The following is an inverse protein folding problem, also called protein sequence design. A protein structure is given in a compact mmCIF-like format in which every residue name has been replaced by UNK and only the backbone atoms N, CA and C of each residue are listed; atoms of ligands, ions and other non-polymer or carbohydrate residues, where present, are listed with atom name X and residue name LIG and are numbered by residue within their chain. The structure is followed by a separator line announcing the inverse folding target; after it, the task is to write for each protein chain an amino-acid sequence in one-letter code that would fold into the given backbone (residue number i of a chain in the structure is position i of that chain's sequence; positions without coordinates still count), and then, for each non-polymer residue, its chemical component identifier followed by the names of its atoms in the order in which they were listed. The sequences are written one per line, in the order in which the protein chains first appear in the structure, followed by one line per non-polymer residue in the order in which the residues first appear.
data_IF_422250561283
#
_entry.id   IF_422250561283
#
_cell.length_a   1.000
_cell.length_b   1.000
_cell.length_c   1.000
_cell.angle_alpha   90.00
_cell.angle_beta   90.00
_cell.angle_gamma   90.00
#
_symmetry.space_group_name_H-M   'P 1'
#
loop_
_entity.id
_entity.type
_entity.pdbx_description
1 polymer ?
#
# COMPACT_ATOMS: atom_id res chain seq x y z
N UNK A 1 8.14 -21.27 2.01
CA UNK A 1 6.11 -20.69 1.61
C UNK A 1 5.82 -20.18 2.47
N UNK A 2 5.43 -19.00 2.96
CA UNK A 2 4.82 -18.88 3.91
C UNK A 2 3.34 -19.57 4.66
N UNK A 3 2.93 -19.88 5.51
CA UNK A 3 1.69 -20.51 5.55
C UNK A 3 0.76 -19.55 6.30
N UNK A 4 0.13 -18.23 5.05
CA UNK A 4 -0.66 -17.15 5.60
C UNK A 4 -1.86 -17.53 5.49
N UNK A 5 -2.58 -17.55 6.97
CA UNK A 5 -3.84 -18.22 7.02
C UNK A 5 -4.91 -17.54 5.95
N UNK A 6 -5.83 -18.61 4.74
CA UNK A 6 -6.24 -18.07 3.87
C UNK A 6 -7.10 -16.85 4.55
N UNK A 7 -7.73 -17.07 5.18
CA UNK A 7 -8.97 -16.16 5.58
C UNK A 7 -8.32 -14.49 6.36
N UNK A 8 -6.88 -14.96 6.74
CA UNK A 8 -6.43 -13.23 6.69
C UNK A 8 -6.35 -12.66 5.48
N UNK A 9 -5.88 -13.02 4.22
CA UNK A 9 -5.86 -12.57 3.37
C UNK A 9 -6.93 -12.44 2.68
N UNK A 10 -8.24 -13.25 2.72
CA UNK A 10 -8.84 -12.73 1.77
C UNK A 10 -9.75 -11.63 2.70
N UNK A 11 -9.63 -11.61 3.82
CA UNK A 11 -10.44 -10.23 4.41
C UNK A 11 -9.34 -9.08 4.26
N UNK A 12 -7.74 -9.06 4.09
CA UNK A 12 -6.92 -7.59 3.29
C UNK A 12 -7.61 -7.19 2.10
N UNK A 13 -7.90 -8.29 1.49
CA UNK A 13 -8.09 -8.29 -0.29
C UNK A 13 -9.46 -8.02 -0.12
N UNK A 14 -10.72 -7.65 1.02
CA UNK A 14 -12.10 -7.21 0.67
C UNK A 14 -12.29 -6.26 0.47
N UNK A 15 -11.08 -4.85 1.07
CA UNK A 15 -11.13 -3.70 1.17
C UNK A 15 -10.39 -2.99 -0.55
N UNK A 16 -9.36 -3.43 -0.98
CA UNK A 16 -9.30 -3.23 -2.40
C UNK A 16 -10.48 -3.74 -3.48
N UNK A 17 -11.24 -5.18 -3.36
CA UNK A 17 -12.41 -5.31 -4.07
C UNK A 17 -13.09 -4.47 -4.13
N UNK A 18 -13.63 -3.81 -2.50
CA UNK A 18 -14.86 -3.20 -2.63
C UNK A 18 -14.63 -1.65 -3.47
N UNK A 19 -13.57 -0.97 -3.37
CA UNK A 19 -13.41 0.19 -3.93
C UNK A 19 -12.80 -0.34 -5.64
N UNK A 20 -12.52 -1.22 -5.94
CA UNK A 20 -12.36 -1.83 -7.35
C UNK A 20 -13.93 -1.85 -8.14
N UNK A 21 -14.56 -2.57 -7.51
CA UNK A 21 -16.10 -2.72 -7.97
C UNK A 21 -16.68 -1.65 -8.04
N UNK A 22 -16.43 -0.72 -7.45
CA UNK A 22 -17.40 0.60 -7.36
C UNK A 22 -16.50 1.52 -8.95
N UNK A 23 -15.16 1.65 -8.85
CA UNK A 23 -14.91 1.70 -9.85
C UNK A 23 -14.72 1.38 -11.38
N UNK A 24 -14.71 -0.05 -10.89
CA UNK A 24 -15.39 -0.97 -12.55
C UNK A 24 -16.95 -0.25 -13.11
N UNK A 25 -17.89 -0.45 -12.14
CA UNK A 25 -18.99 -0.09 -12.15
C UNK A 25 -19.03 1.62 -13.37
N UNK A 26 -18.37 2.02 -12.24
CA UNK A 26 -18.45 3.49 -13.30
C UNK A 26 -18.02 3.05 -14.80
N UNK A 27 -16.63 2.64 -14.65
CA UNK A 27 -16.03 2.49 -16.17
C UNK A 27 -17.26 1.30 -17.55
N UNK A 28 -17.88 0.44 -16.93
CA UNK A 28 -18.85 0.15 -17.24
C UNK A 28 -20.16 0.38 -17.36
N UNK A 29 -20.56 1.32 -17.12
CA UNK A 29 -21.41 2.14 -17.42
C UNK A 29 -21.17 3.95 -18.17
N UNK A 30 -21.20 3.72 -19.47
CA UNK A 30 -21.11 4.97 -20.50
C UNK A 30 -22.04 5.85 -20.62
N UNK A 31 -21.34 7.24 -20.37
CA UNK A 31 -22.51 8.12 -20.87
C UNK A 31 -22.39 9.04 -22.58
N UNK A 32 -23.86 8.52 -22.60
CA UNK A 32 -23.57 8.94 -24.71
C UNK A 32 -24.83 9.92 -24.45
N UNK A 33 -24.37 11.20 -24.86
CA UNK A 33 -25.46 11.81 -25.58
C UNK A 33 -26.01 11.71 -26.83
N UNK A 34 -25.33 10.38 -27.59
CA UNK A 34 -26.13 10.09 -29.68
C UNK A 34 -26.12 8.64 -29.13
N UNK A 35 -26.85 8.39 -29.98
CA UNK A 35 -26.75 6.59 -30.19
C UNK A 35 -25.67 6.54 -31.28
N UNK A 36 -24.28 6.63 -31.03
CA UNK A 36 -23.20 5.99 -31.68
C UNK A 36 -23.04 4.92 -31.50
N UNK A 37 -23.07 4.36 -31.28
CA UNK A 37 -22.13 3.58 -30.67
C UNK A 37 -23.43 2.16 -30.24
N UNK A 38 -23.04 0.60 -30.41
CA UNK A 38 -23.93 -0.33 -30.02
C UNK A 38 -24.35 -0.90 -28.70
N UNK A 39 -25.30 -0.03 -27.91
CA UNK A 39 -25.10 -0.19 -27.25
C UNK A 39 -26.35 -1.75 -26.84
N UNK A 40 -25.73 -2.71 -25.72
CA UNK A 40 -26.14 -4.28 -25.22
C UNK A 40 -27.37 -4.03 -24.48
N UNK A 41 -26.99 -3.03 -23.44
CA UNK A 41 -27.99 -2.68 -22.85
C UNK A 41 -28.48 -1.26 -22.52
N UNK A 42 -29.60 -0.47 -22.66
CA UNK A 42 -29.82 1.00 -21.95
C UNK A 42 -31.05 1.56 -21.91
N UNK A 43 -31.23 2.48 -20.94
CA UNK A 43 -32.39 3.34 -20.42
C UNK A 43 -32.13 4.70 -21.11
N UNK A 44 -33.08 5.23 -22.08
CA UNK A 44 -32.92 6.66 -22.83
C UNK A 44 -33.95 7.27 -21.74
N UNK A 45 -33.16 8.71 -20.84
CA UNK A 45 -33.92 9.04 -20.17
C UNK A 45 -33.19 10.47 -20.62
N UNK A 46 -34.52 11.46 -21.70
CA UNK A 46 -34.73 12.81 -21.37
C UNK A 46 -32.93 13.18 -22.79
N UNK A 47 -33.19 12.24 -23.70
CA UNK A 47 -31.99 13.04 -24.73
C UNK A 47 -30.47 12.33 -24.42
N UNK A 48 -30.57 11.42 -23.08
CA UNK A 48 -29.00 10.84 -23.53
C UNK A 48 -29.64 9.33 -23.07
N UNK A 49 -28.57 8.66 -23.48
CA UNK A 49 -28.69 6.85 -23.76
C UNK A 49 -27.82 6.43 -22.26
N UNK A 50 -28.49 5.94 -21.69
CA UNK A 50 -27.41 5.39 -20.23
C UNK A 50 -27.46 4.01 -20.53
N UNK A 51 -26.43 3.39 -20.98
CA UNK A 51 -25.92 2.01 -21.33
C UNK A 51 -24.59 1.37 -21.15
N UNK A 52 -24.66 0.46 -21.09
CA UNK A 52 -23.55 -0.74 -20.97
C UNK A 52 -23.36 -0.82 -22.91
N UNK A 53 -21.90 -0.12 -23.39
CA UNK A 53 -21.55 -0.83 -24.60
C UNK A 53 -20.13 -1.97 -24.40
N UNK A 54 -20.36 -2.84 -25.24
CA UNK A 54 -19.13 -3.75 -25.60
C UNK A 54 -18.20 -3.14 -25.09
N UNK A 55 -17.18 -2.38 -25.50
CA UNK A 55 -16.18 -1.88 -25.43
C UNK A 55 -16.07 -1.47 -23.80
N UNK A 56 -16.85 -0.88 -22.93
CA UNK A 56 -17.20 -0.41 -22.08
C UNK A 56 -16.43 -2.18 -20.65
N UNK A 57 -17.49 -2.67 -21.12
CA UNK A 57 -17.29 -4.20 -20.61
C UNK A 57 -16.20 -4.99 -21.15
N UNK A 58 -15.46 -4.99 -21.57
CA UNK A 58 -13.66 -5.42 -22.42
C UNK A 58 -13.46 -4.41 -21.62
N UNK A 59 -13.35 -2.99 -21.51
CA UNK A 59 -12.61 -2.60 -20.67
C UNK A 59 -12.38 -2.73 -19.21
N UNK A 60 -13.78 -2.69 -18.62
CA UNK A 60 -13.95 -2.76 -17.01
C UNK A 60 -13.44 -3.96 -16.72
N UNK A 61 -13.44 -5.26 -17.68
CA UNK A 61 -12.69 -6.27 -17.00
C UNK A 61 -11.22 -6.49 -16.99
N UNK A 62 -10.73 -5.60 -18.00
CA UNK A 62 -9.46 -5.61 -18.01
C UNK A 62 -8.54 -5.01 -16.93
N UNK A 63 -9.35 -3.99 -16.62
CA UNK A 63 -9.03 -3.32 -15.31
C UNK A 63 -9.55 -3.87 -14.54
N UNK A 64 -10.26 -4.67 -14.34
CA UNK A 64 -10.04 -5.47 -12.79
C UNK A 64 -9.38 -6.34 -12.57
N UNK A 65 -9.20 -7.22 -13.91
CA UNK A 65 -7.97 -8.58 -13.34
C UNK A 65 -6.37 -7.66 -13.91
N UNK A 66 -5.94 -6.58 -14.21
CA UNK A 66 -4.80 -5.89 -14.21
C UNK A 66 -4.70 -5.53 -12.79
N UNK A 67 -5.38 -4.75 -11.80
CA UNK A 67 -5.65 -4.13 -10.46
C UNK A 67 -5.66 -5.31 -9.85
N UNK A 68 -6.24 -6.31 -9.67
CA UNK A 68 -6.48 -7.63 -9.31
C UNK A 68 -4.75 -8.06 -8.97
N UNK A 69 -4.57 -8.15 -9.90
CA UNK A 69 -2.91 -8.66 -10.11
C UNK A 69 -2.19 -7.58 -9.48
N UNK A 70 -1.94 -6.67 -9.20
CA UNK A 70 -0.83 -5.93 -9.03
C UNK A 70 -1.45 -5.79 -7.36
N UNK A 71 -2.34 -5.51 -7.31
CA UNK A 71 -2.89 -5.75 -5.22
C UNK A 71 -2.67 -6.97 -5.41
N UNK A 72 -2.50 -8.12 -5.59
CA UNK A 72 -1.83 -9.85 -4.88
C UNK A 72 -0.87 -9.68 -5.13
N UNK A 73 0.17 -8.72 -6.01
CA UNK A 73 1.87 -8.75 -5.47
C UNK A 73 2.29 -7.83 -4.91
N UNK A 74 1.45 -6.73 -4.39
CA UNK A 74 1.53 -6.04 -3.43
C UNK A 74 1.46 -6.76 -1.61
N UNK A 75 0.42 -7.23 -2.01
CA UNK A 75 0.05 -8.03 -0.77
C UNK A 75 1.12 -9.24 -0.58
N UNK A 76 1.54 -10.19 -1.22
CA UNK A 76 2.20 -10.69 -1.04
C UNK A 76 3.36 -10.27 -0.79
N UNK A 77 4.61 -9.56 -1.63
CA UNK A 77 5.29 -8.81 -0.75
C UNK A 77 5.53 -8.00 0.69
N UNK A 78 4.44 -7.46 1.08
CA UNK A 78 4.33 -6.92 2.19
C UNK A 78 4.29 -7.78 3.32
N UNK A 79 3.89 -9.53 3.05
CA UNK A 79 3.44 -10.66 3.86
C UNK A 79 4.38 -11.07 4.10
N UNK A 80 5.42 -11.47 3.18
CA UNK A 80 6.56 -12.08 2.77
C UNK A 80 8.22 -11.41 3.53
N UNK A 81 7.95 -10.30 2.99
CA UNK A 81 8.79 -9.25 3.14
C UNK A 81 9.22 -8.03 4.10
N UNK A 82 10.03 -8.11 5.05
CA UNK A 82 9.75 -6.86 6.17
C UNK A 82 11.02 -5.52 5.80
N UNK A 83 9.72 -4.61 6.27
CA UNK A 83 10.49 -3.55 5.66
C UNK A 83 11.97 -3.12 5.97
N UNK A 84 12.82 -3.87 6.52
CA UNK A 84 13.69 -3.75 6.99
C UNK A 84 15.05 -4.17 5.64
N UNK A 85 14.19 -5.50 5.04
CA UNK A 85 14.73 -6.13 3.65
C UNK A 85 14.57 -5.44 2.75
N UNK A 86 12.89 -4.49 2.42
CA UNK A 86 13.23 -3.41 1.18
C UNK A 86 14.07 -2.19 1.39
N UNK A 87 14.51 -2.10 2.18
CA UNK A 87 15.89 -0.62 2.78
C UNK A 87 16.92 -1.45 2.56
N UNK A 88 17.55 -2.36 2.55
CA UNK A 88 18.75 -2.95 1.94
C UNK A 88 19.12 -3.64 0.86
N UNK A 89 17.83 -3.62 0.25
CA UNK A 89 17.80 -3.44 -1.11
C UNK A 89 17.59 -2.08 -2.05
N UNK A 90 17.12 -1.37 -1.07
CA UNK A 90 17.36 -0.01 -1.80
C UNK A 90 18.60 0.46 -1.05
N UNK A 91 19.21 0.28 -0.35
CA UNK A 91 20.50 0.89 -0.77
C UNK A 91 21.47 0.34 -1.54
N UNK A 92 20.90 -0.71 -2.12
CA UNK A 92 22.17 -1.91 -3.82
C UNK A 92 21.62 -0.92 -4.51
N UNK A 93 20.40 -0.27 -4.47
CA UNK A 93 20.01 0.20 -5.46
C UNK A 93 21.18 2.02 -5.51
N UNK A 94 21.98 1.76 -4.70
CA UNK A 94 22.81 3.36 -5.09
C UNK A 94 21.83 4.67 -4.25
N UNK A 95 21.10 4.36 -3.19
CA UNK A 95 20.14 5.35 -2.64
C UNK A 95 21.57 5.81 -1.62
N UNK A 96 21.22 6.99 -1.60
CA UNK A 96 22.13 8.11 -0.26
C UNK A 96 21.60 7.35 0.94
N UNK A 97 23.16 7.27 1.87
CA UNK A 97 23.08 6.64 3.12
C UNK A 97 21.78 7.35 3.99
N UNK A 98 21.72 9.18 3.97
CA UNK A 98 20.98 9.68 4.30
C UNK A 98 19.57 9.15 4.41
N UNK A 99 18.54 8.68 3.14
CA UNK A 99 18.02 8.53 2.78
C UNK A 99 17.46 7.51 3.35
N UNK A 100 18.14 6.43 3.68
CA UNK A 100 18.48 4.76 4.01
C UNK A 100 18.10 4.98 5.90
N UNK A 101 19.12 5.85 6.28
CA UNK A 101 19.14 6.13 7.70
C UNK A 101 17.98 6.67 8.52
N UNK A 102 17.11 7.65 7.59
CA UNK A 102 16.06 8.53 7.49
C UNK A 102 14.46 7.77 7.61
N UNK A 103 14.80 6.98 6.53
CA UNK A 103 13.85 5.78 6.52
C UNK A 103 13.66 4.76 7.73
N UNK A 104 15.04 4.25 7.79
CA UNK A 104 14.95 3.15 9.41
C UNK A 104 14.78 3.93 10.72
N UNK A 105 15.11 5.15 10.75
CA UNK A 105 14.68 5.61 11.75
C UNK A 105 13.34 6.02 12.14
N UNK A 106 12.63 6.47 10.88
CA UNK A 106 11.13 6.86 10.83
C UNK A 106 10.03 5.64 10.99
N UNK A 107 10.80 4.11 10.34
CA UNK A 107 10.25 2.74 10.40
C UNK A 107 10.16 2.46 11.60
N UNK A 108 11.20 3.22 12.91
CA UNK A 108 11.36 2.62 13.96
C UNK A 108 10.72 3.28 15.04
N UNK A 109 10.56 5.10 14.24
CA UNK A 109 9.51 5.58 15.20
C UNK A 109 7.88 5.83 15.29
N UNK A 110 7.62 4.87 14.09
CA UNK A 110 6.07 4.41 13.55
C UNK A 110 6.00 3.59 15.00
N UNK A 111 6.28 2.50 15.09
CA UNK A 111 6.08 1.84 16.38
C UNK A 111 6.58 2.42 18.26
N UNK A 112 7.15 3.17 18.22
CA UNK A 112 7.40 4.05 18.98
C UNK A 112 6.19 4.93 19.62
N UNK A 113 5.73 5.77 18.65
CA UNK A 113 4.51 6.73 18.58
C UNK A 113 3.47 5.86 18.99
N UNK A 114 3.29 4.49 17.67
CA UNK A 114 1.55 3.93 18.08
C UNK A 114 1.82 3.59 19.81
N UNK A 115 2.41 3.22 20.08
CA UNK A 115 2.75 3.28 21.70
C UNK A 115 2.73 4.38 22.38
N UNK A 116 3.09 5.17 21.93
CA UNK A 116 2.61 6.29 23.03
C UNK A 116 1.45 6.99 22.47
N UNK A 117 0.87 6.78 21.53
CA UNK A 117 -0.55 6.87 21.05
C UNK A 117 -1.53 6.53 22.27
N UNK A 118 -1.25 5.24 22.09
CA UNK A 118 -1.96 4.15 22.69
C UNK A 118 -2.04 4.30 24.26
N UNK A 119 -0.86 4.66 24.79
CA UNK A 119 -0.77 5.20 26.08
C UNK A 119 -1.73 6.93 26.65
N UNK A 120 -1.63 7.21 25.58
CA UNK A 120 -2.27 8.77 25.74
C UNK A 120 -3.71 8.37 25.58
N UNK A 121 -4.09 7.31 24.61
CA UNK A 121 -5.93 7.30 24.44
C UNK A 121 -6.53 6.23 25.80
N UNK A 122 -5.62 5.35 26.09
CA UNK A 122 -6.15 5.10 27.47
C UNK A 122 -6.38 5.86 28.52
N UNK A 123 -5.18 6.88 28.81
CA UNK A 123 -5.30 7.98 29.88
C UNK A 123 -6.54 8.73 29.31
N UNK A 124 -7.03 9.11 28.29
CA UNK A 124 -8.12 10.11 27.68
C UNK A 124 -9.41 9.42 28.10
N UNK A 125 -9.35 8.07 27.23
CA UNK A 125 -10.36 7.55 27.55
C UNK A 125 -10.97 6.99 29.28
N UNK A 126 -9.81 6.86 30.31
CA UNK A 126 -10.13 6.87 31.84
C UNK A 126 -10.50 7.86 32.15
N UNK A 127 -10.59 9.01 31.51
CA UNK A 127 -10.82 10.67 31.62
C UNK A 127 -12.37 11.06 30.74
N UNK A 128 -13.09 10.07 30.56
CA UNK A 128 -14.14 10.35 29.78
C UNK A 128 -13.75 11.46 28.52
N UNK A 129 -12.63 11.37 28.25
CA UNK A 129 -11.96 12.27 27.03
C UNK A 129 -12.83 11.81 25.56
N UNK A 130 -13.54 11.10 25.79
CA UNK A 130 -13.86 10.41 24.02
C UNK A 130 -15.75 9.56 23.89
N UNK A 131 -16.03 10.91 25.72
CA UNK A 131 -17.70 10.54 25.93
C UNK A 131 -18.81 11.52 25.37
N UNK A 132 -18.02 12.33 23.66
CA UNK A 132 -18.67 13.29 23.33
C UNK A 132 -18.12 13.60 22.36
N UNK A 133 -18.82 13.69 21.06
CA UNK A 133 -18.23 14.20 19.69
C UNK A 133 -17.23 15.45 20.00
N UNK A 134 -17.28 16.81 20.60
CA UNK A 134 -16.99 17.95 21.05
C UNK A 134 -16.33 17.21 22.08
N UNK A 135 -15.83 16.28 23.06
CA UNK A 135 -15.08 16.13 23.89
C UNK A 135 -13.33 15.01 23.36
N UNK A 136 -14.12 14.43 22.57
CA UNK A 136 -12.95 13.35 21.02
C UNK A 136 -12.67 14.24 20.62
N UNK A 137 -13.04 15.65 19.46
CA UNK A 137 -11.98 16.19 19.10
C UNK A 137 -11.09 17.00 19.44
N UNK A 138 -11.60 17.75 21.00
CA UNK A 138 -10.54 18.27 21.52
C UNK A 138 -9.64 17.17 21.87
N UNK A 139 -9.80 16.17 22.71
CA UNK A 139 -9.28 15.15 23.09
C UNK A 139 -7.75 14.43 21.78
N UNK A 140 -8.65 14.60 20.90
CA UNK A 140 -8.07 13.83 19.60
C UNK A 140 -6.70 15.18 19.37
N UNK A 141 -7.31 16.53 19.52
CA UNK A 141 -6.21 17.78 19.34
C UNK A 141 -4.94 18.17 20.54
N UNK A 142 -5.45 17.70 21.84
CA UNK A 142 -4.44 16.98 22.67
C UNK A 142 -3.51 16.13 22.33
N UNK A 143 -4.12 14.95 22.35
CA UNK A 143 -3.31 13.87 21.78
C UNK A 143 -2.24 14.25 20.47
N UNK A 144 -2.76 15.07 19.85
CA UNK A 144 -1.90 15.29 18.33
C UNK A 144 -0.73 16.42 18.71
N UNK A 145 -1.08 16.94 19.87
CA UNK A 145 -0.59 17.98 20.35
C UNK A 145 0.88 17.74 21.31
N UNK A 146 0.17 16.76 22.15
CA UNK A 146 1.29 16.01 23.29
C UNK A 146 2.16 14.83 22.40
N UNK A 147 1.78 14.23 21.46
CA UNK A 147 2.43 13.31 20.19
C UNK A 147 3.90 13.86 19.71
N UNK A 148 3.16 15.55 19.48
CA UNK A 148 4.01 16.18 18.61
C UNK A 148 5.33 16.78 19.73
N UNK A 149 5.25 16.83 20.84
CA UNK A 149 5.85 17.60 21.42
C UNK A 149 6.81 16.53 22.23
N UNK A 150 6.56 15.08 22.32
CA UNK A 150 7.19 14.17 23.02
C UNK A 150 8.27 13.57 21.67
N UNK A 151 7.31 13.65 20.38
CA UNK A 151 8.16 13.19 18.69
C UNK A 151 9.33 14.04 18.75
N UNK A 152 9.30 15.69 18.96
CA UNK A 152 10.49 16.63 18.71
C UNK A 152 11.68 16.42 19.63
N UNK A 153 11.30 16.18 21.32
CA UNK A 153 12.01 15.63 22.21
C UNK A 153 12.95 14.01 21.90
N UNK A 154 12.05 13.83 21.70
CA UNK A 154 12.57 12.32 21.31
C UNK A 154 13.53 12.53 20.41
N UNK A 155 13.31 13.36 19.05
CA UNK A 155 14.41 13.53 18.20
C UNK A 155 15.62 14.38 18.38
N UNK A 156 15.43 15.19 19.34
CA UNK A 156 16.83 15.90 20.10
C UNK A 156 17.32 14.90 21.31
N UNK A 157 16.84 13.90 22.43
CA UNK A 157 17.35 12.68 22.58
C UNK A 157 18.32 11.61 21.74
N UNK A 158 17.78 11.70 20.83
CA UNK A 158 18.42 10.38 19.74
C UNK A 158 19.33 11.06 19.11
N UNK A 159 19.22 12.54 18.83
CA UNK A 159 20.93 12.97 18.21
C UNK A 159 21.79 13.11 18.98
N UNK A 160 21.40 13.97 20.48
CA UNK A 160 22.45 13.75 21.29
C UNK A 160 22.90 12.28 21.81
N UNK A 161 21.80 11.26 21.76
CA UNK A 161 22.52 10.01 22.06
C UNK A 161 23.54 9.20 20.53
N UNK A 162 23.31 9.92 19.55
CA UNK A 162 24.34 9.46 18.59
C UNK A 162 25.27 10.02 18.70
N UNK A 163 25.13 11.84 18.50
CA UNK A 163 26.81 12.51 19.00
C UNK A 163 27.73 12.04 19.91
N UNK A 164 26.99 11.18 21.32
CA UNK A 164 27.49 10.38 21.96
C UNK A 164 28.27 9.22 21.52
N UNK A 165 27.55 8.61 20.46
CA UNK A 165 28.03 7.47 20.20
C UNK A 165 29.23 7.81 18.98
N UNK A 166 29.86 8.97 18.89
CA UNK A 166 30.90 9.73 17.45
C UNK A 166 29.87 9.12 16.33
N UNK A 167 28.84 9.19 16.12
CA UNK A 167 27.78 10.13 14.83
C UNK A 167 28.74 10.96 14.00
N UNK A 168 29.30 10.67 13.04
CA UNK A 168 29.71 11.35 11.68
C UNK A 168 29.55 12.06 10.52
N UNK A 169 27.78 11.62 10.77
CA UNK A 169 26.87 11.96 9.97
C UNK A 169 26.35 10.78 9.19
N UNK A 170 27.02 9.97 9.67
CA UNK A 170 26.47 8.31 8.57
C UNK A 170 26.25 7.18 9.49
N UNK A 171 24.81 6.43 9.74
CA UNK A 171 24.73 5.19 10.80
C UNK A 171 25.07 4.04 10.14
N UNK A 172 26.43 3.58 10.26
CA UNK A 172 26.57 2.29 9.82
C UNK A 172 26.20 1.12 10.64
N UNK A 173 25.42 0.60 10.18
CA UNK A 173 24.73 -0.66 10.60
C UNK A 173 25.03 -2.27 9.97
N UNK A 174 25.86 -2.90 11.03
CA UNK A 174 25.95 -4.28 10.36
C UNK A 174 24.93 -5.12 10.02
N UNK A 175 24.43 -5.04 8.50
CA UNK A 175 23.26 -5.74 7.85
C UNK A 175 24.00 -7.11 7.67
N UNK A 176 22.43 -7.88 8.18
CA UNK A 176 22.66 -9.29 8.00
C UNK A 176 22.77 -9.64 6.31
N UNK A 177 23.75 -10.80 6.91
CA UNK A 177 24.40 -11.15 5.43
C UNK A 177 22.91 -12.30 4.88
N UNK A 178 22.30 -12.15 3.90
CA UNK A 178 21.38 -12.93 3.26
C UNK A 178 22.04 -13.97 2.05
N UNK A 179 22.03 -15.01 2.47
CA UNK A 179 22.50 -16.48 1.46
C UNK A 179 21.18 -16.55 0.43
N UNK A 180 21.57 -15.74 -0.75
CA UNK A 180 20.79 -15.73 -2.03
C UNK A 180 20.77 -16.96 -2.37
N UNK A 181 19.80 -17.75 -2.85
CA UNK A 181 19.43 -19.06 -3.43
C UNK A 181 19.35 -18.81 -4.71
N UNK A 182 20.14 -19.22 -5.34
CA UNK A 182 20.17 -19.23 -7.14
C UNK A 182 18.94 -19.72 -7.44
N UNK A 183 18.60 -21.09 -6.56
CA UNK A 183 17.67 -21.63 -7.12
C UNK A 183 15.99 -21.13 -7.03
N UNK A 184 16.07 -20.30 -6.10
CA UNK A 184 14.38 -19.31 -6.24
C UNK A 184 14.83 -18.07 -6.70
N UNK A 185 15.96 -17.87 -7.13
CA UNK A 185 15.78 -16.56 -8.22
C UNK A 185 15.58 -16.65 -9.86
N UNK A 186 16.06 -18.04 -9.75
CA UNK A 186 15.35 -18.32 -11.48
C UNK A 186 14.39 -19.11 -11.45
N UNK A 187 13.85 -19.66 -10.74
CA UNK A 187 12.21 -20.00 -10.37
C UNK A 187 11.39 -18.71 -10.51
N UNK A 188 12.01 -17.50 -9.94
CA UNK A 188 11.21 -16.31 -10.00
C UNK A 188 10.95 -15.83 -11.68
N UNK A 189 12.59 -15.64 -11.74
CA UNK A 189 12.95 -15.31 -13.32
C UNK A 189 11.94 -16.18 -14.18
N UNK A 190 12.13 -17.26 -14.29
CA UNK A 190 11.42 -18.31 -14.91
C UNK A 190 9.42 -17.95 -15.73
N UNK A 191 8.95 -17.70 -13.92
CA UNK A 191 7.69 -17.37 -13.92
C UNK A 191 7.54 -16.11 -14.15
N UNK A 192 8.08 -15.06 -14.48
CA UNK A 192 7.80 -13.77 -15.13
C UNK A 192 7.95 -13.76 -16.37
N UNK A 193 9.29 -14.55 -17.00
CA UNK A 193 9.13 -14.72 -18.28
C UNK A 193 8.13 -15.52 -19.03
N UNK A 194 7.61 -17.04 -18.09
CA UNK A 194 6.41 -17.40 -18.80
C UNK A 194 5.15 -16.12 -18.88
N UNK A 195 4.59 -15.99 -17.58
CA UNK A 195 3.71 -14.59 -17.57
C UNK A 195 3.85 -13.66 -18.59
N UNK A 196 4.89 -12.53 -18.87
CA UNK A 196 5.48 -11.93 -20.01
C UNK A 196 4.91 -12.68 -21.19
N UNK A 197 5.47 -13.79 -21.72
CA UNK A 197 5.50 -14.41 -23.21
C UNK A 197 3.80 -14.87 -23.09
N UNK A 198 3.09 -15.40 -22.25
CA UNK A 198 1.80 -15.55 -22.40
C UNK A 198 0.81 -14.23 -22.44
N UNK A 199 1.56 -12.86 -21.90
CA UNK A 199 0.56 -11.42 -21.89
C UNK A 199 0.99 -10.85 -23.26
N UNK A 200 1.83 -11.33 -23.97
CA UNK A 200 2.22 -10.56 -25.20
C UNK A 200 1.51 -11.41 -26.30
N UNK A 201 1.76 -12.83 -26.16
CA UNK A 201 0.69 -13.52 -27.03
C UNK A 201 -0.70 -13.58 -27.25
N UNK A 202 -0.93 -13.18 -25.80
CA UNK A 202 -3.26 -12.73 -25.86
C UNK A 202 -3.05 -11.64 -26.76
N UNK A 203 -1.81 -10.21 -26.01
CA UNK A 203 -2.07 -8.97 -27.14
C UNK A 203 -1.85 -9.34 -28.22
N UNK A 204 -0.88 -10.09 -28.99
CA UNK A 204 -0.99 -10.58 -30.65
C UNK A 204 -2.24 -11.08 -30.93
N UNK A 205 -2.77 -12.36 -30.36
CA UNK A 205 -3.93 -12.89 -30.82
C UNK A 205 -4.85 -11.85 -31.12
N UNK A 206 -5.63 -10.72 -29.72
CA UNK A 206 -6.67 -9.85 -29.88
C UNK A 206 -6.23 -8.76 -31.09
N UNK A 207 -4.87 -8.98 -31.72
CA UNK A 207 -4.94 -7.64 -33.00
C UNK A 207 -5.35 -8.02 -33.91
N UNK A 208 -5.34 -9.62 -34.13
CA UNK A 208 -5.63 -10.08 -35.91
C UNK A 208 -7.16 -10.49 -35.44
#
# INVERSE_FOLDING_TARGET
AGRIPALFYLKLMFLPMFFLVVGVLTVAFSFSPKDTYPFLWGFKLGGYTLGVTAAGLATAQELFLKSLGAVSCLYFLSLTTPMVEILAVLKKLKLPSLFIELMTLVYRFIFVLLETTDKILISQSSRWGYATVKTSYFSLGQLGANLFIKSYHHSQMLFTTLLARCYQGNLNVLEKSYTLSGKNLAMFAAIELILLALGLWFKTYNFY
#
